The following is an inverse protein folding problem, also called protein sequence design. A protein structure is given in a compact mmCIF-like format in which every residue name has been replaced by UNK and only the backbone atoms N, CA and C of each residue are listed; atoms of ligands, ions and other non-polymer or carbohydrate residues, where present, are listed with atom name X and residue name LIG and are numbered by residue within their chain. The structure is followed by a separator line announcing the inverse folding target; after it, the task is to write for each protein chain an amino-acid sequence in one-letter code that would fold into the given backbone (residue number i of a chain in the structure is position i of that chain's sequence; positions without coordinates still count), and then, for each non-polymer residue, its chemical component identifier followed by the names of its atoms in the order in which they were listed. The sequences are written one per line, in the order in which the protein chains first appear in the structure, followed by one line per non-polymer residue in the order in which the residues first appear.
data_IF_207884204171
#
_entry.id   IF_207884204171
#
_cell.length_a   1.000
_cell.length_b   1.000
_cell.length_c   1.000
_cell.angle_alpha   90.00
_cell.angle_beta   90.00
_cell.angle_gamma   90.00
#
_symmetry.space_group_name_H-M   'P 1'
#
loop_
_entity.id
_entity.type
_entity.pdbx_description
1 polymer ?
#
# COMPACT_ATOMS: atom_id res chain seq x y z
N UNK A 1 -22.46 -2.59 -1.61
CA UNK A 1 -22.11 -2.76 -3.27
C UNK A 1 -23.38 -1.85 -3.93
N UNK A 2 -23.79 -1.29 -4.84
CA UNK A 2 -24.43 -1.00 -5.45
C UNK A 2 -24.79 -1.42 -6.72
N UNK A 3 -26.01 -2.02 -6.87
CA UNK A 3 -25.97 -2.48 -8.38
C UNK A 3 -25.76 -0.97 -9.57
N UNK A 4 -25.48 -1.88 -10.79
CA UNK A 4 -25.33 -0.83 -12.07
C UNK A 4 -26.13 -0.21 -11.90
N UNK A 5 -26.49 1.26 -12.16
CA UNK A 5 -27.39 2.41 -12.08
C UNK A 5 -28.28 2.18 -13.59
N UNK A 6 -27.66 1.81 -14.61
CA UNK A 6 -27.99 1.82 -16.18
C UNK A 6 -28.82 0.45 -16.49
N UNK A 7 -27.93 -0.85 -16.01
CA UNK A 7 -28.47 -1.97 -15.98
C UNK A 7 -29.46 -2.54 -15.25
N UNK A 8 -29.15 -1.93 -13.91
CA UNK A 8 -29.41 -2.77 -13.05
C UNK A 8 -28.87 -3.97 -12.58
N UNK A 9 -27.32 -4.40 -12.89
CA UNK A 9 -26.97 -5.03 -12.85
C UNK A 9 -26.24 -5.34 -11.31
N UNK A 10 -26.31 -6.67 -11.00
CA UNK A 10 -26.18 -7.41 -9.67
C UNK A 10 -24.67 -7.24 -9.64
N UNK A 11 -24.08 -7.69 -10.17
CA UNK A 11 -22.07 -7.90 -10.69
C UNK A 11 -21.62 -6.24 -10.97
N UNK A 12 -20.28 -6.14 -10.52
CA UNK A 12 -19.79 -4.74 -11.29
C UNK A 12 -19.77 -4.94 -12.67
N UNK A 13 -19.91 -4.10 -13.56
CA UNK A 13 -19.55 -4.44 -14.82
C UNK A 13 -17.95 -4.51 -15.02
N UNK A 14 -17.41 -4.93 -16.12
CA UNK A 14 -16.26 -4.86 -16.27
C UNK A 14 -15.84 -3.56 -17.27
N UNK A 15 -15.31 -2.39 -16.75
CA UNK A 15 -14.96 -0.95 -17.79
C UNK A 15 -13.14 -1.96 -18.75
N UNK A 16 -13.35 -2.28 -19.87
CA UNK A 16 -12.50 -2.54 -20.42
C UNK A 16 -12.06 -1.39 -21.46
N UNK A 17 -11.85 -0.57 -20.99
CA UNK A 17 -11.07 0.82 -21.29
C UNK A 17 -10.19 1.75 -21.23
N UNK A 18 -9.09 2.29 -22.13
CA UNK A 18 -8.14 3.48 -21.82
C UNK A 18 -8.62 4.71 -21.52
N UNK A 19 -9.27 5.54 -22.09
CA UNK A 19 -9.94 6.37 -21.69
C UNK A 19 -11.81 7.08 -21.69
N UNK A 20 -11.74 8.12 -21.23
CA UNK A 20 -13.04 7.96 -20.91
C UNK A 20 -13.61 9.33 -21.65
N UNK A 21 -14.65 9.49 -22.20
CA UNK A 21 -15.23 10.75 -22.62
C UNK A 21 -15.70 12.16 -22.31
N UNK A 22 -15.55 13.43 -22.56
CA UNK A 22 -16.03 14.07 -21.50
C UNK A 22 -17.41 14.94 -22.19
N UNK A 23 -17.99 15.15 -21.30
CA UNK A 23 -19.17 16.08 -21.61
C UNK A 23 -18.48 17.48 -22.27
N UNK A 24 -17.46 18.28 -21.45
CA UNK A 24 -17.05 19.70 -21.83
C UNK A 24 -15.40 19.41 -21.52
N UNK A 25 -15.14 21.12 -22.19
CA UNK A 25 -13.75 20.81 -22.03
C UNK A 25 -13.35 21.53 -19.93
N UNK A 26 -15.00 22.06 -19.79
CA UNK A 26 -15.03 22.55 -18.52
C UNK A 26 -14.72 21.17 -17.09
N UNK A 27 -15.71 20.31 -17.92
CA UNK A 27 -15.83 18.97 -16.86
C UNK A 27 -14.35 18.38 -16.88
N UNK A 28 -13.34 18.40 -17.96
CA UNK A 28 -12.62 17.34 -18.32
C UNK A 28 -11.63 18.28 -17.34
N UNK A 29 -11.48 19.55 -17.10
CA UNK A 29 -10.39 20.97 -16.50
C UNK A 29 -10.74 20.46 -15.04
N UNK A 30 -12.47 20.54 -14.59
CA UNK A 30 -12.40 19.66 -13.34
C UNK A 30 -12.07 18.25 -12.78
N UNK A 31 -12.09 17.63 -13.31
CA UNK A 31 -11.68 15.94 -13.18
C UNK A 31 -10.18 16.11 -13.02
N UNK A 32 -9.43 17.05 -14.10
CA UNK A 32 -7.76 17.04 -14.14
C UNK A 32 -7.43 17.62 -12.90
N UNK A 33 -8.19 18.45 -12.67
CA UNK A 33 -7.62 19.43 -11.32
C UNK A 33 -8.33 18.77 -10.01
N UNK A 34 -8.58 17.42 -10.18
CA UNK A 34 -9.43 16.49 -8.66
C UNK A 34 -10.10 17.45 -8.21
N UNK A 35 -11.17 18.06 -8.76
CA UNK A 35 -11.92 19.19 -7.96
C UNK A 35 -13.20 18.48 -7.63
N UNK A 36 -14.00 17.21 -8.92
CA UNK A 36 -14.69 16.52 -9.05
C UNK A 36 -14.02 14.85 -8.67
N UNK A 37 -14.92 14.23 -8.40
CA UNK A 37 -14.74 12.52 -8.41
C UNK A 37 -15.24 11.86 -9.80
N UNK A 38 -14.45 11.28 -10.56
CA UNK A 38 -14.76 10.64 -11.79
C UNK A 38 -13.59 9.65 -12.52
N UNK A 39 -13.56 9.38 -13.37
CA UNK A 39 -12.54 8.49 -14.27
C UNK A 39 -12.22 9.27 -16.05
N UNK A 40 -10.76 9.32 -15.62
CA UNK A 40 -10.25 9.99 -16.80
C UNK A 40 -9.09 8.73 -17.42
N UNK A 41 -8.50 8.29 -17.14
CA UNK A 41 -7.87 7.08 -18.02
C UNK A 41 -7.60 6.00 -17.22
N UNK A 42 -7.75 4.98 -17.39
CA UNK A 42 -7.89 3.31 -16.27
C UNK A 42 -6.59 3.29 -16.04
N UNK A 43 -5.48 3.43 -16.37
CA UNK A 43 -4.40 3.88 -15.48
C UNK A 43 -4.20 4.59 -14.14
N UNK A 44 -5.03 5.56 -14.55
CA UNK A 44 -4.93 5.91 -12.63
C UNK A 44 -6.00 5.82 -12.19
N UNK A 45 -7.61 5.73 -12.87
CA UNK A 45 -8.86 5.04 -12.43
C UNK A 45 -9.51 4.47 -13.44
N UNK A 46 -10.45 3.41 -12.68
CA UNK A 46 -11.67 2.72 -13.65
C UNK A 46 -12.62 2.01 -12.09
N UNK A 47 -13.92 2.17 -12.47
CA UNK A 47 -14.83 1.74 -12.10
C UNK A 47 -14.59 0.11 -11.54
N UNK A 48 -14.62 -0.70 -12.22
CA UNK A 48 -13.98 -1.82 -11.89
C UNK A 48 -12.98 -2.05 -10.66
N UNK A 49 -11.83 -0.94 -10.84
CA UNK A 49 -10.59 -1.34 -9.93
C UNK A 49 -11.26 -0.81 -8.65
N UNK A 50 -12.14 0.35 -9.34
CA UNK A 50 -12.46 1.29 -7.83
C UNK A 50 -13.61 0.39 -6.99
N UNK A 51 -13.90 -0.44 -7.22
CA UNK A 51 -14.92 -1.39 -6.41
C UNK A 51 -14.12 -2.61 -5.91
N UNK A 52 -13.37 -2.82 -6.33
CA UNK A 52 -12.50 -3.45 -5.43
C UNK A 52 -11.49 -2.93 -4.52
N UNK A 53 -10.95 -1.63 -4.79
CA UNK A 53 -10.48 -0.63 -3.70
C UNK A 53 -11.22 -0.18 -2.52
N UNK A 54 -12.71 0.09 -3.00
CA UNK A 54 -13.31 0.92 -1.85
C UNK A 54 -13.53 -0.25 -1.13
N UNK A 55 -13.98 -1.87 -1.76
CA UNK A 55 -14.55 -2.66 -0.70
C UNK A 55 -13.22 -3.25 0.32
N UNK A 56 -12.27 -3.32 -0.31
CA UNK A 56 -10.71 -3.49 0.56
C UNK A 56 -10.30 -2.47 1.71
N UNK A 57 -10.73 -1.08 1.38
CA UNK A 57 -10.97 -0.11 2.38
C UNK A 57 -11.78 -0.34 3.23
N UNK A 58 -12.76 -0.66 2.57
CA UNK A 58 -13.99 -0.75 4.17
C UNK A 58 -13.43 -2.23 4.55
N UNK A 59 -13.20 -2.95 4.79
CA UNK A 59 -12.75 -4.31 5.18
C UNK A 59 -11.64 -4.27 6.21
N UNK A 60 -10.78 -2.99 5.80
CA UNK A 60 -9.77 -2.90 6.80
C UNK A 60 -9.66 -1.71 7.42
N UNK A 61 -10.77 -1.17 7.49
CA UNK A 61 -11.11 0.30 7.94
C UNK A 61 -10.58 1.27 7.42
N UNK A 62 -9.74 1.34 6.57
CA UNK A 62 -8.79 2.20 5.87
C UNK A 62 -10.08 3.53 4.88
N UNK A 63 -8.91 4.74 5.05
CA UNK A 63 -9.56 5.79 4.31
C UNK A 63 -10.11 5.43 2.98
N UNK A 64 -8.84 4.71 2.22
CA UNK A 64 -9.09 4.61 0.97
C UNK A 64 -7.84 3.49 0.44
N UNK A 65 -8.06 2.69 -0.69
CA UNK A 65 -7.20 1.37 -1.39
C UNK A 65 -6.65 1.96 -2.49
N UNK A 66 -5.41 1.74 -2.90
CA UNK A 66 -5.18 1.33 -4.39
C UNK A 66 -4.49 0.26 -4.45
N UNK A 67 -4.73 -0.73 -5.93
CA UNK A 67 -5.13 -1.84 -6.27
C UNK A 67 -3.75 -1.52 -7.16
N UNK A 68 -2.76 -2.68 -7.17
CA UNK A 68 -1.25 -2.93 -7.79
C UNK A 68 -1.59 -4.44 -8.79
N UNK A 69 -0.63 -4.24 -9.59
CA UNK A 69 -0.37 -5.38 -10.83
C UNK A 69 -0.08 -6.65 -9.48
N UNK A 70 1.00 -6.53 -8.66
CA UNK A 70 1.23 -7.50 -7.69
C UNK A 70 1.61 -6.97 -6.08
N UNK A 71 1.55 -7.55 -5.39
CA UNK A 71 2.08 -7.75 -4.22
C UNK A 71 3.56 -7.03 -4.35
N UNK A 72 4.41 -7.69 -4.55
CA UNK A 72 5.87 -6.76 -4.83
C UNK A 72 5.34 -5.57 -5.59
N UNK A 73 4.70 -5.14 -6.57
CA UNK A 73 4.48 -4.13 -6.91
C UNK A 73 4.18 -2.98 -5.70
N UNK A 74 2.92 -3.50 -4.79
CA UNK A 74 2.48 -2.66 -3.91
C UNK A 74 3.68 -2.96 -2.54
N UNK A 75 4.26 -2.90 -2.48
CA UNK A 75 5.45 -3.09 -1.47
C UNK A 75 6.67 -2.09 -2.21
N UNK A 76 6.74 -2.52 -3.30
CA UNK A 76 7.79 -1.26 -3.95
C UNK A 76 7.49 -0.17 -4.00
N UNK A 77 5.90 0.29 -4.00
CA UNK A 77 4.97 1.39 -4.08
C UNK A 77 5.02 2.09 -2.80
N UNK A 78 4.51 1.28 -1.62
CA UNK A 78 4.73 1.82 -0.27
C UNK A 78 6.07 2.30 0.13
N UNK A 79 7.30 1.48 0.20
CA UNK A 79 8.63 1.92 0.53
C UNK A 79 9.06 3.58 -0.51
N UNK A 80 8.48 3.32 -1.74
CA UNK A 80 8.97 4.36 -2.70
C UNK A 80 7.97 5.67 -1.97
N UNK A 81 6.84 5.72 -1.77
CA UNK A 81 6.15 6.78 -1.40
C UNK A 81 6.47 7.21 -0.01
N UNK A 82 6.84 6.96 1.09
CA UNK A 82 7.48 6.75 2.42
C UNK A 82 8.86 7.16 2.59
N UNK A 83 9.88 6.46 1.84
CA UNK A 83 11.04 6.43 2.11
C UNK A 83 11.96 7.18 1.39
N UNK A 84 13.05 8.10 1.56
CA UNK A 84 13.92 8.72 0.45
C UNK A 84 15.10 8.31 1.05
N UNK A 85 15.88 8.74 0.21
CA UNK A 85 17.82 8.33 0.12
C UNK A 85 18.07 9.35 0.99
N UNK A 86 18.58 8.25 1.98
CA UNK A 86 18.94 8.54 4.07
C UNK A 86 17.73 7.68 5.07
N UNK A 87 17.11 7.37 4.20
CA UNK A 87 15.63 7.01 5.31
C UNK A 87 16.24 5.47 5.56
N UNK A 88 15.62 5.02 6.83
CA UNK A 88 16.19 3.40 7.41
C UNK A 88 14.70 3.18 7.32
N UNK A 89 14.40 1.32 7.33
CA UNK A 89 13.46 0.63 7.47
C UNK A 89 13.73 -0.41 8.15
N UNK A 90 13.07 -0.95 9.46
CA UNK A 90 12.93 -2.13 10.09
C UNK A 90 11.96 -2.71 9.80
N UNK A 91 12.84 -4.09 9.43
CA UNK A 91 11.35 -5.49 8.70
C UNK A 91 12.31 -6.71 9.98
N UNK A 92 10.76 -7.22 9.30
CA UNK A 92 10.77 -8.79 10.00
C UNK A 92 12.22 -9.51 9.32
N UNK A 93 12.35 -10.53 10.00
CA UNK A 93 13.23 -11.45 9.39
C UNK A 93 12.63 -12.74 8.95
N UNK A 94 11.28 -12.57 9.10
CA UNK A 94 10.47 -13.80 8.10
C UNK A 94 9.19 -13.34 7.74
N UNK A 95 9.79 -12.95 6.39
CA UNK A 95 9.14 -12.68 5.50
C UNK A 95 9.05 -13.36 4.15
N UNK A 96 8.06 -13.59 3.41
CA UNK A 96 8.86 -13.82 1.58
C UNK A 96 9.43 -13.48 1.68
N UNK A 97 10.72 -14.46 0.80
CA UNK A 97 12.09 -13.87 0.13
C UNK A 97 12.11 -12.57 -0.59
N UNK A 98 11.16 -12.63 -1.69
CA UNK A 98 11.19 -11.57 -2.68
C UNK A 98 10.80 -10.18 -1.69
N UNK A 99 10.14 -9.77 -0.22
CA UNK A 99 10.39 -8.88 -0.22
C UNK A 99 11.44 -8.65 0.93
N UNK A 100 12.57 -9.38 1.04
CA UNK A 100 14.01 -9.77 1.81
C UNK A 100 14.51 -8.89 0.92
N UNK A 101 14.51 -9.76 -0.18
CA UNK A 101 15.54 -9.38 -1.76
C UNK A 101 15.10 -7.85 -1.74
N UNK A 102 13.90 -7.36 -2.13
CA UNK A 102 13.95 -5.63 -2.30
C UNK A 102 14.61 -5.02 -1.56
N UNK A 103 14.16 -5.31 0.21
CA UNK A 103 14.53 -4.32 1.00
C UNK A 103 16.22 -4.42 1.12
N UNK A 104 16.72 -5.59 0.64
CA UNK A 104 18.42 -5.96 1.54
C UNK A 104 19.36 -5.51 -0.20
N UNK A 105 18.75 -5.80 -0.89
CA UNK A 105 19.48 -5.25 -2.26
C UNK A 105 19.25 -4.19 -3.25
N UNK A 106 17.56 -4.57 -3.05
CA UNK A 106 17.53 -3.30 -4.31
C UNK A 106 17.20 -1.83 -3.90
N UNK A 107 16.51 -1.66 -2.38
CA UNK A 107 16.39 -0.29 -1.43
C UNK A 107 17.76 0.42 -1.74
N UNK A 108 18.71 -0.37 -1.06
CA UNK A 108 19.95 0.30 -0.99
C UNK A 108 20.74 1.30 -1.90
N UNK A 109 20.02 0.12 -3.53
CA UNK A 109 20.58 1.42 -4.30
C UNK A 109 20.11 3.23 -4.51
N UNK A 110 19.08 2.63 -3.82
CA UNK A 110 17.83 4.32 -3.30
C UNK A 110 18.42 5.19 -2.40
N UNK A 111 19.43 4.43 -1.42
CA UNK A 111 19.80 4.69 -0.54
C UNK A 111 18.89 4.98 0.72
N UNK A 112 18.06 3.83 0.66
CA UNK A 112 17.10 3.25 1.89
C UNK A 112 17.67 1.75 2.37
N UNK A 113 18.19 2.05 3.76
CA UNK A 113 18.61 1.17 4.41
C UNK A 113 17.66 0.54 4.97
N UNK A 114 17.54 -0.89 5.18
CA UNK A 114 16.93 -2.27 5.99
C UNK A 114 17.41 -2.72 7.22
N UNK A 115 17.00 -2.66 8.83
CA UNK A 115 17.08 -3.50 9.56
C UNK A 115 16.49 -4.76 9.67
N UNK A 116 16.74 -6.07 9.59
CA UNK A 116 16.29 -7.01 9.91
C UNK A 116 15.92 -7.81 11.39
N UNK A 117 14.64 -7.59 11.47
CA UNK A 117 14.65 -8.21 13.24
C UNK A 117 13.94 -9.39 13.21
N UNK A 118 13.85 -10.31 14.33
CA UNK A 118 12.79 -11.22 15.23
C UNK A 118 11.34 -10.56 14.81
N UNK A 119 10.36 -11.11 14.71
CA UNK A 119 9.08 -10.47 14.65
C UNK A 119 8.56 -10.54 15.87
N UNK A 120 8.56 -11.88 16.46
CA UNK A 120 8.32 -12.46 17.37
C UNK A 120 9.33 -12.11 19.26
N UNK A 121 10.37 -10.78 18.45
CA UNK A 121 10.71 -10.15 19.85
C UNK A 121 10.75 -8.56 19.73
N UNK A 122 9.33 -7.75 20.52
CA UNK A 122 9.39 -6.66 20.36
C UNK A 122 10.13 -5.61 20.71
N UNK A 123 11.15 -5.66 21.53
CA UNK A 123 12.23 -5.09 22.17
C UNK A 123 13.58 -5.09 21.04
N UNK A 124 13.80 -5.95 20.10
CA UNK A 124 14.51 -5.93 19.02
C UNK A 124 13.91 -4.71 18.07
N UNK A 125 12.49 -4.57 17.50
CA UNK A 125 12.21 -3.89 17.12
C UNK A 125 12.97 -2.67 17.42
N UNK A 126 12.12 -2.84 18.82
CA UNK A 126 12.00 -1.26 19.47
C UNK A 126 13.50 -0.53 19.73
N UNK A 127 14.49 -1.59 19.60
CA UNK A 127 16.01 -1.15 19.65
C UNK A 127 16.14 -0.62 18.28
N UNK A 128 15.97 -1.26 17.19
CA UNK A 128 16.72 -1.60 16.15
C UNK A 128 15.51 -0.35 14.88
N UNK A 129 14.62 0.69 15.73
CA UNK A 129 14.60 2.07 15.34
C UNK A 129 15.24 3.25 15.54
N UNK A 130 15.55 3.82 14.27
CA UNK A 130 16.57 5.00 14.64
C UNK A 130 16.00 6.74 14.28
N UNK A 131 16.49 7.22 14.34
CA UNK A 131 15.87 8.75 14.11
C UNK A 131 15.48 8.79 13.01
N UNK A 132 16.19 8.05 11.54
CA UNK A 132 15.78 7.89 10.17
C UNK A 132 15.13 6.94 9.74
N UNK A 133 14.41 6.36 10.90
CA UNK A 133 13.51 5.06 10.74
C UNK A 133 12.23 5.91 10.29
N UNK A 134 11.88 5.38 9.08
CA UNK A 134 9.97 5.66 8.36
C UNK A 134 9.72 4.60 8.37
N UNK A 135 9.38 3.13 8.31
CA UNK A 135 8.49 1.82 8.22
C UNK A 135 9.32 1.03 9.14
N UNK A 136 7.81 0.57 9.46
CA UNK A 136 8.12 -0.41 10.24
C UNK A 136 7.44 -2.58 9.73
N UNK A 137 8.13 -3.03 8.25
CA UNK A 137 7.14 -3.68 7.76
C UNK A 137 7.06 -5.07 8.44
N UNK A 138 6.46 -6.00 8.29
CA UNK A 138 6.44 -7.20 7.77
C UNK A 138 4.91 -7.88 7.64
N UNK A 139 5.30 -9.47 7.68
CA UNK A 139 3.81 -10.24 7.47
C UNK A 139 3.18 -10.90 9.00
N UNK A 140 1.69 -10.79 8.88
CA UNK A 140 0.98 -10.88 10.29
C UNK A 140 1.41 -12.47 10.06
N UNK A 141 1.38 -13.80 8.77
CA UNK A 141 1.71 -14.76 9.21
C UNK A 141 3.18 -14.98 8.20
N UNK A 142 4.47 -15.27 8.77
CA UNK A 142 5.82 -15.04 8.40
C UNK A 142 5.70 -16.32 7.22
N UNK A 143 6.68 -15.91 5.96
CA UNK A 143 6.37 -17.03 5.33
C UNK A 143 8.56 -17.17 5.61
N UNK A 144 8.95 -18.71 5.55
CA UNK A 144 7.66 -19.69 5.80
C UNK A 144 7.27 -20.57 7.06
N UNK A 145 7.82 -20.01 7.77
CA UNK A 145 7.94 -20.61 9.45
C UNK A 145 6.87 -20.74 9.86
N UNK A 146 5.67 -19.79 9.15
CA UNK A 146 4.23 -19.31 9.97
C UNK A 146 4.59 -18.56 11.23
N UNK A 147 5.41 -18.01 11.59
CA UNK A 147 5.74 -17.20 13.11
C UNK A 147 4.38 -16.02 12.39
N UNK A 148 4.01 -15.72 13.79
CA UNK A 148 3.08 -14.77 13.94
C UNK A 148 3.36 -13.52 14.56
N UNK A 149 3.37 -12.59 13.56
CA UNK A 149 3.72 -11.15 14.54
C UNK A 149 2.63 -10.55 14.82
N UNK A 150 2.72 -9.40 16.33
CA UNK A 150 1.73 -9.33 16.90
C UNK A 150 1.91 -8.03 16.64
N UNK A 151 0.76 -7.61 15.76
CA UNK A 151 0.81 -5.95 14.73
C UNK A 151 0.17 -5.02 15.93
N UNK A 152 -0.94 -5.83 16.57
CA UNK A 152 -0.94 -4.56 17.82
C UNK A 152 0.07 -4.43 18.96
N UNK A 153 0.60 -5.12 19.02
CA UNK A 153 1.91 -4.12 20.39
C UNK A 153 3.18 -3.96 19.33
N UNK A 154 3.19 -4.27 18.15
CA UNK A 154 3.97 -3.53 17.16
C UNK A 154 3.75 -2.25 16.87
N UNK A 155 2.24 -1.93 16.76
CA UNK A 155 1.87 -0.74 16.46
C UNK A 155 2.05 0.38 17.70
N UNK A 156 1.72 0.01 19.01
CA UNK A 156 2.13 0.65 19.61
C UNK A 156 3.74 1.24 19.72
N UNK A 157 4.09 0.43 19.88
CA UNK A 157 6.02 0.57 19.54
C UNK A 157 6.42 1.85 18.59
N UNK A 158 5.57 1.33 17.61
CA UNK A 158 5.43 2.71 16.38
C UNK A 158 4.84 3.85 16.44
N UNK A 159 3.80 3.63 17.24
CA UNK A 159 3.09 4.82 17.11
C UNK A 159 3.43 5.99 18.18
N UNK A 160 4.57 4.93 19.23
CA UNK A 160 5.22 5.97 20.35
C UNK A 160 6.73 6.33 19.84
N UNK A 161 7.02 6.45 18.72
CA UNK A 161 8.61 6.77 18.62
C UNK A 161 8.55 6.97 17.14
N UNK A 162 7.81 6.80 16.36
CA UNK A 162 7.85 7.66 14.48
C UNK A 162 6.80 7.74 14.40
N UNK A 163 5.56 8.39 15.18
CA UNK A 163 4.09 9.03 14.68
C UNK A 163 3.88 8.85 13.51
N UNK A 164 4.09 7.71 12.67
CA UNK A 164 3.01 6.93 11.89
C UNK A 164 2.89 5.12 11.79
#
# INVERSE_FOLDING_TARGET
HIPDKETGSRAVPIYQTTSYVFNSTEEAASLYNMEVGGHLYTRISNPTVAALEQRLAALEGGASALACSSGMAAMHLVVSAICSSGDHIVASSKMYGANINLLQHTMPRFGVNTDFVNPNDPDAIKRAIKPNTKLVFGEVIGNPGLDIMDVPEIAKICLSLIHI
#
